data_IF_628323191618
#
_entry.id   IF_628323191618
#
_cell.length_a   1.000
_cell.length_b   1.000
_cell.length_c   1.000
_cell.angle_alpha   90.00
_cell.angle_beta   90.00
_cell.angle_gamma   90.00
#
_symmetry.space_group_name_H-M   'P 1'
#
loop_
_entity.id
_entity.type
_entity.pdbx_description
1 polymer ?
#
# COMPACT_ATOMS: atom_id res chain seq x y z
N UNK A 1 -6.60 -8.20 7.35
CA UNK A 1 -6.33 -7.01 6.80
C UNK A 1 -5.76 -6.90 5.44
N UNK A 2 -4.95 -8.40 5.61
CA UNK A 2 -4.28 -8.78 4.07
C UNK A 2 -4.82 -8.75 2.68
N UNK A 3 -6.09 -9.08 3.01
CA UNK A 3 -6.81 -9.78 1.88
C UNK A 3 -7.22 -8.04 0.76
N UNK A 4 -7.40 -7.07 2.04
CA UNK A 4 -7.37 -5.75 1.34
C UNK A 4 -6.34 -4.74 1.01
N UNK A 5 -5.38 -5.32 1.53
CA UNK A 5 -3.93 -5.06 1.35
C UNK A 5 -3.66 -5.29 -0.28
N UNK A 6 -3.77 -7.02 -0.29
CA UNK A 6 -3.65 -7.63 -1.44
C UNK A 6 -4.19 -7.21 -2.81
N UNK A 7 -5.84 -7.21 -2.39
CA UNK A 7 -7.18 -6.44 -3.26
C UNK A 7 -5.94 -4.87 -4.07
N UNK A 8 -5.73 -3.90 -3.27
CA UNK A 8 -5.01 -2.39 -3.47
C UNK A 8 -3.94 -2.96 -4.40
N UNK A 9 -3.04 -3.49 -3.96
CA UNK A 9 -1.40 -4.17 -4.65
C UNK A 9 -2.21 -4.46 -6.43
N UNK A 10 -2.87 -5.09 -6.16
CA UNK A 10 -3.04 -5.64 -7.56
C UNK A 10 -4.19 -4.79 -8.52
N UNK A 11 -5.71 -4.58 -7.76
CA UNK A 11 -6.42 -3.80 -9.03
C UNK A 11 -6.36 -2.00 -8.73
N UNK A 12 -5.08 -1.90 -7.81
CA UNK A 12 -4.97 -0.14 -7.93
C UNK A 12 -4.12 0.10 -9.05
N UNK A 13 -3.95 1.37 -9.66
CA UNK A 13 -3.29 1.70 -10.46
C UNK A 13 -2.71 2.97 -10.17
N UNK A 14 -1.52 3.32 -10.38
CA UNK A 14 -0.56 4.62 -9.72
C UNK A 14 0.68 4.72 -10.67
N UNK A 15 1.02 4.18 -11.13
CA UNK A 15 2.14 4.28 -12.60
C UNK A 15 1.80 5.38 -13.63
N UNK A 16 2.56 6.26 -13.68
CA UNK A 16 2.69 7.43 -14.44
C UNK A 16 2.71 7.11 -16.13
N UNK A 17 3.57 5.48 -16.50
CA UNK A 17 3.50 5.58 -17.58
C UNK A 17 2.70 4.30 -17.91
N UNK A 18 1.71 4.13 -17.32
CA UNK A 18 0.70 3.27 -17.13
C UNK A 18 1.27 1.51 -17.42
N UNK A 19 1.66 1.32 -16.94
CA UNK A 19 2.76 -0.08 -16.65
C UNK A 19 1.66 -0.89 -15.54
N UNK A 20 0.85 -1.76 -16.35
CA UNK A 20 0.72 -2.82 -15.61
C UNK A 20 1.01 -4.43 -15.90
N UNK A 21 1.89 -4.71 -16.22
CA UNK A 21 2.06 -5.48 -16.65
C UNK A 21 3.71 -6.26 -15.42
N UNK A 22 4.39 -5.36 -14.93
CA UNK A 22 5.62 -5.60 -13.92
C UNK A 22 5.29 -5.37 -12.99
N UNK A 23 5.00 -6.85 -12.28
CA UNK A 23 4.34 -6.99 -11.23
C UNK A 23 5.80 -6.98 -10.18
N UNK A 24 5.17 -6.05 -8.76
CA UNK A 24 6.35 -5.62 -7.82
C UNK A 24 5.86 -5.95 -6.47
N UNK A 25 5.92 -5.81 -5.07
CA UNK A 25 6.18 -6.34 -3.59
C UNK A 25 5.07 -5.16 -3.25
N UNK A 26 4.80 -4.16 -3.94
CA UNK A 26 4.13 -2.85 -3.21
C UNK A 26 2.85 -3.05 -4.81
N UNK A 27 2.55 -3.62 -5.67
CA UNK A 27 1.90 -3.88 -6.72
C UNK A 27 2.43 -3.35 -7.94
N UNK A 28 1.52 -3.26 -9.41
CA UNK A 28 1.99 -3.06 -10.30
C UNK A 28 2.66 -1.63 -10.46
N UNK A 29 3.59 -1.61 -11.45
CA UNK A 29 4.28 -0.30 -12.15
C UNK A 29 5.68 -0.74 -12.60
N UNK A 30 5.95 0.62 -13.60
CA UNK A 30 7.77 0.82 -14.34
C UNK A 30 8.70 0.81 -13.10
N UNK A 31 8.52 0.66 -12.03
CA UNK A 31 9.81 0.87 -11.14
C UNK A 31 10.76 2.06 -11.02
N UNK A 32 10.25 3.57 -12.25
CA UNK A 32 10.95 4.30 -12.48
C UNK A 32 10.71 5.11 -12.63
N UNK A 33 9.35 5.79 -12.39
CA UNK A 33 8.37 6.75 -12.35
C UNK A 33 8.82 7.37 -10.75
N UNK A 34 8.41 8.45 -10.98
CA UNK A 34 8.17 9.14 -9.24
C UNK A 34 7.13 8.70 -8.45
N UNK A 35 6.02 8.22 -9.19
CA UNK A 35 5.04 7.62 -8.55
C UNK A 35 5.14 6.25 -8.13
N UNK A 36 5.77 5.43 -8.56
CA UNK A 36 6.01 4.18 -8.10
C UNK A 36 7.52 3.61 -7.17
N UNK A 37 8.28 5.76 -7.16
CA UNK A 37 9.11 5.54 -6.39
C UNK A 37 8.38 5.28 -5.07
N UNK A 38 7.79 6.78 -4.81
CA UNK A 38 6.72 6.74 -3.77
C UNK A 38 5.84 5.85 -3.38
N UNK A 39 4.97 4.90 -4.19
CA UNK A 39 4.00 3.24 -3.68
C UNK A 39 5.26 2.42 -3.11
N UNK A 40 6.81 2.13 -3.90
CA UNK A 40 7.36 1.59 -2.74
C UNK A 40 7.98 1.49 -1.33
N UNK A 41 8.48 2.84 -1.47
CA UNK A 41 9.00 2.92 -0.02
C UNK A 41 8.09 3.24 0.81
N UNK A 42 6.81 3.65 0.37
CA UNK A 42 5.04 3.90 1.40
C UNK A 42 5.08 2.18 2.03
N UNK A 43 5.02 1.55 1.03
CA UNK A 43 5.06 -0.16 1.16
C UNK A 43 6.14 -0.64 2.18
N UNK A 44 7.49 -0.50 1.94
CA UNK A 44 8.61 -0.97 2.41
C UNK A 44 8.53 -0.46 3.78
N UNK A 45 7.76 1.33 4.34
CA UNK A 45 7.58 1.42 5.47
C UNK A 45 5.82 0.35 6.02
N UNK A 46 5.02 0.38 5.73
CA UNK A 46 4.16 -0.13 6.14
C UNK A 46 4.87 -1.87 6.60
N UNK A 47 4.98 -2.48 5.51
CA UNK A 47 5.95 -4.17 5.77
C UNK A 47 6.78 -4.23 6.80
N UNK A 48 7.32 -3.23 7.24
CA UNK A 48 8.57 -3.27 8.46
C UNK A 48 8.04 -2.95 9.49
N UNK A 49 6.84 -1.94 9.83
CA UNK A 49 6.23 -1.70 10.98
C UNK A 49 5.19 -2.84 11.66
N UNK A 50 5.60 -3.16 12.92
CA UNK A 50 4.31 -3.89 13.82
C UNK A 50 3.49 -3.29 13.76
N UNK A 51 2.05 -3.88 12.98
CA UNK A 51 0.93 -3.73 13.72
C UNK A 51 0.81 -2.76 14.67
N UNK A 52 0.24 -1.79 14.45
CA UNK A 52 -0.04 0.02 15.41
C UNK A 52 -1.14 -0.95 16.24
N UNK A 53 -1.76 -1.44 17.33
CA UNK A 53 -3.06 -1.59 17.76
C UNK A 53 -3.88 -0.08 17.63
N UNK A 54 -5.26 -0.33 16.70
CA UNK A 54 -5.74 0.60 16.66
C UNK A 54 -6.07 1.39 18.61
N UNK A 55 -6.15 2.63 18.92
CA UNK A 55 -6.81 2.65 20.20
C UNK A 55 -8.21 2.23 20.29
N UNK A 56 -8.60 1.95 21.52
CA UNK A 56 -9.69 1.01 21.84
C UNK A 56 -10.31 2.93 22.21
N UNK A 57 -11.17 3.39 21.08
CA UNK A 57 -12.10 4.15 21.69
C UNK A 57 -13.44 4.17 22.45
N UNK A 58 -12.99 4.41 23.76
CA UNK A 58 -13.66 4.19 24.55
C UNK A 58 -15.09 4.78 24.70
N UNK A 59 -15.84 4.63 24.25
CA UNK A 59 -17.26 6.24 23.69
C UNK A 59 -18.18 6.03 25.54
N UNK A 60 -17.46 6.71 25.94
CA UNK A 60 -18.22 7.02 27.53
C UNK A 60 -20.05 7.34 27.06
N UNK A 61 -20.79 6.81 27.13
CA UNK A 61 -22.16 7.43 27.54
C UNK A 61 -22.24 8.02 28.73
N UNK A 62 -22.62 9.31 28.83
CA UNK A 62 -22.81 10.11 30.05
C UNK A 62 -24.25 9.61 30.00
#
# INVERSE_FOLDING_TARGET
GDELVDLIRDETHTCYQGDRTHHHEWGCGCGQCPACELRAEGYRQFATLPATPLPTMEVSNG
#
